data_IF_917480132638
#
_entry.id   IF_917480132638
#
_cell.length_a   1.000
_cell.length_b   1.000
_cell.length_c   1.000
_cell.angle_alpha   90.00
_cell.angle_beta   90.00
_cell.angle_gamma   90.00
#
_symmetry.space_group_name_H-M   'P 1'
#
loop_
_entity.id
_entity.type
_entity.pdbx_description
1 polymer ?
#
# COMPACT_ATOMS: atom_id res chain seq x y z
N UNK A 1 13.09 -52.27 -34.94
CA UNK A 1 12.53 -50.35 -34.04
C UNK A 1 12.94 -50.57 -32.71
N UNK A 2 14.21 -49.76 -32.55
CA UNK A 2 15.03 -49.15 -31.34
C UNK A 2 14.68 -47.66 -31.41
N UNK A 3 13.78 -47.53 -30.99
CA UNK A 3 13.36 -45.80 -30.86
C UNK A 3 14.63 -44.96 -29.72
N UNK A 4 15.13 -44.21 -30.16
CA UNK A 4 15.87 -42.77 -29.78
C UNK A 4 15.53 -42.48 -28.13
N UNK A 5 16.31 -43.31 -27.42
CA UNK A 5 16.50 -42.37 -26.20
C UNK A 5 18.33 -42.48 -26.12
N UNK A 6 17.93 -41.53 -25.02
CA UNK A 6 19.63 -40.94 -25.05
C UNK A 6 20.18 -40.30 -25.23
N UNK A 7 20.36 -39.11 -26.20
CA UNK A 7 20.92 -38.53 -26.75
C UNK A 7 21.37 -36.73 -26.17
N UNK A 8 21.56 -36.36 -24.60
CA UNK A 8 21.50 -35.33 -24.02
C UNK A 8 22.98 -35.12 -23.78
N UNK A 9 23.86 -35.53 -24.03
CA UNK A 9 25.88 -35.14 -23.39
C UNK A 9 25.29 -33.53 -24.19
N UNK A 10 24.65 -33.03 -23.79
CA UNK A 10 24.66 -31.56 -23.43
C UNK A 10 25.75 -31.53 -22.47
N UNK A 11 26.72 -30.04 -22.64
CA UNK A 11 28.17 -30.21 -21.65
C UNK A 11 27.67 -30.34 -19.96
N UNK A 12 27.80 -31.56 -19.52
CA UNK A 12 27.60 -31.99 -18.11
C UNK A 12 27.83 -30.94 -16.84
N UNK A 13 29.05 -29.78 -17.00
CA UNK A 13 29.02 -28.91 -16.60
C UNK A 13 28.01 -27.85 -16.35
N UNK A 14 27.41 -27.88 -17.71
CA UNK A 14 26.04 -26.96 -17.83
C UNK A 14 25.19 -27.37 -17.13
N UNK A 15 24.72 -28.53 -16.96
CA UNK A 15 23.64 -28.95 -16.71
C UNK A 15 23.68 -28.81 -15.23
N UNK A 16 24.97 -29.19 -14.42
CA UNK A 16 24.95 -29.07 -13.69
C UNK A 16 24.92 -27.47 -12.70
N UNK A 17 25.72 -26.91 -13.14
CA UNK A 17 25.32 -25.37 -13.46
C UNK A 17 23.86 -24.56 -13.01
N UNK A 18 23.26 -25.15 -14.10
CA UNK A 18 21.88 -24.64 -14.44
C UNK A 18 21.42 -25.25 -13.10
N UNK A 19 21.15 -26.87 -12.80
CA UNK A 19 20.75 -26.84 -11.67
C UNK A 19 20.90 -26.27 -9.96
N UNK A 20 22.42 -25.91 -10.15
CA UNK A 20 22.78 -25.56 -8.49
C UNK A 20 22.40 -24.11 -8.59
N UNK A 21 22.72 -23.26 -9.95
CA UNK A 21 21.97 -21.64 -10.29
C UNK A 21 20.38 -21.52 -9.85
N UNK A 22 19.61 -22.20 -10.31
CA UNK A 22 18.37 -22.32 -10.25
C UNK A 22 18.20 -23.10 -8.69
N UNK A 23 18.42 -23.34 -8.17
CA UNK A 23 18.25 -24.23 -6.51
C UNK A 23 18.72 -22.76 -5.86
N UNK A 24 19.58 -21.88 -6.10
CA UNK A 24 20.04 -20.93 -5.31
C UNK A 24 19.52 -19.87 -5.54
N UNK A 25 18.63 -19.86 -7.01
CA UNK A 25 17.99 -18.44 -6.66
C UNK A 25 16.34 -18.81 -5.96
N UNK A 26 15.75 -19.82 -6.45
CA UNK A 26 14.93 -20.77 -5.21
C UNK A 26 14.96 -20.13 -3.96
N UNK A 27 16.11 -20.58 -3.73
CA UNK A 27 16.64 -20.75 -1.78
C UNK A 27 16.89 -19.26 -1.60
N UNK A 28 17.26 -17.99 -2.22
CA UNK A 28 17.11 -16.91 -2.13
C UNK A 28 16.20 -16.26 -1.96
N UNK A 29 15.33 -16.73 -3.14
CA UNK A 29 14.12 -15.92 -2.86
C UNK A 29 12.94 -16.52 -1.56
N UNK A 30 13.34 -17.66 -1.38
CA UNK A 30 12.66 -17.83 -0.06
C UNK A 30 13.16 -17.34 0.92
N UNK A 31 14.34 -17.23 1.47
CA UNK A 31 15.12 -16.48 2.27
C UNK A 31 14.62 -15.20 2.32
N UNK A 32 14.31 -14.44 1.41
CA UNK A 32 14.30 -13.07 0.98
C UNK A 32 12.27 -12.81 1.62
N UNK A 33 11.67 -13.96 1.29
CA UNK A 33 10.35 -13.83 1.47
C UNK A 33 10.32 -14.36 2.70
N UNK A 34 10.98 -15.23 3.72
CA UNK A 34 11.24 -15.31 5.02
C UNK A 34 11.21 -13.82 6.06
N UNK A 35 12.50 -13.51 5.32
CA UNK A 35 12.54 -12.13 5.76
C UNK A 35 12.07 -11.03 5.64
N UNK A 36 11.35 -10.88 4.46
CA UNK A 36 10.06 -9.98 4.45
C UNK A 36 9.02 -10.26 5.38
N UNK A 37 9.01 -11.30 5.79
CA UNK A 37 7.52 -11.59 6.55
C UNK A 37 7.89 -11.50 7.99
N UNK A 38 8.59 -11.66 8.42
CA UNK A 38 9.61 -11.35 9.78
C UNK A 38 9.51 -10.06 10.08
N UNK A 39 10.61 -9.51 8.92
CA UNK A 39 10.69 -7.89 9.01
C UNK A 39 10.23 -7.33 8.38
N UNK A 40 8.83 -7.64 7.71
CA UNK A 40 8.15 -6.85 6.92
C UNK A 40 7.12 -5.65 7.97
N UNK A 41 7.49 -4.04 7.85
CA UNK A 41 7.21 -3.09 8.61
C UNK A 41 5.56 -3.98 8.89
N UNK A 42 5.15 -4.00 10.00
CA UNK A 42 3.84 -4.07 10.28
C UNK A 42 3.37 -2.78 9.94
N UNK A 43 2.25 -2.52 8.92
CA UNK A 43 1.59 -1.55 8.77
C UNK A 43 0.91 -1.01 9.96
N UNK A 44 1.67 -0.11 10.86
CA UNK A 44 0.36 0.43 12.09
C UNK A 44 -0.39 1.31 10.61
N UNK A 45 -1.66 0.98 11.54
CA UNK A 45 -2.31 1.95 10.62
C UNK A 45 -2.03 3.26 11.21
N UNK A 46 -1.71 4.30 9.94
CA UNK A 46 -1.23 5.51 10.65
C UNK A 46 -2.34 6.05 11.40
N UNK A 47 -1.75 6.55 12.46
CA UNK A 47 -2.35 7.54 13.07
C UNK A 47 -3.51 8.00 12.40
N UNK A 48 -5.31 7.28 12.73
CA UNK A 48 -6.21 8.08 12.09
C UNK A 48 -6.79 9.61 12.43
N UNK A 49 -5.35 10.62 11.79
CA UNK A 49 -5.69 11.75 12.31
C UNK A 49 -7.11 11.97 12.21
N UNK A 50 -8.19 12.74 13.58
CA UNK A 50 -9.09 13.30 13.34
C UNK A 50 -9.63 13.56 12.12
N UNK A 51 -11.02 13.25 11.79
CA UNK A 51 -11.62 13.92 10.28
C UNK A 51 -11.06 15.87 11.46
N UNK A 52 -10.63 16.96 10.29
CA UNK A 52 -10.52 18.04 10.74
C UNK A 52 -11.92 18.76 10.92
N UNK A 53 -12.28 19.45 12.00
CA UNK A 53 -13.45 20.06 12.41
C UNK A 53 -14.01 21.06 11.38
N UNK A 54 -15.13 20.73 10.50
CA UNK A 54 -15.83 20.96 9.31
C UNK A 54 -16.33 22.44 9.41
N UNK A 55 -15.82 23.01 10.85
CA UNK A 55 -16.20 24.53 10.95
C UNK A 55 -14.54 24.95 10.63
N UNK A 56 -13.53 24.31 11.19
CA UNK A 56 -12.40 24.76 10.93
C UNK A 56 -12.28 24.69 9.59
N UNK A 57 -12.57 23.71 8.50
CA UNK A 57 -12.65 23.38 7.15
C UNK A 57 -13.20 24.88 6.24
N UNK A 58 -14.33 25.29 6.88
CA UNK A 58 -15.29 26.31 6.58
C UNK A 58 -14.41 27.61 6.22
N UNK A 59 -13.97 27.35 7.56
CA UNK A 59 -13.14 28.78 7.55
C UNK A 59 -11.61 29.15 7.36
N UNK A 60 -11.24 27.98 6.64
CA UNK A 60 -9.83 27.90 5.51
C UNK A 60 -10.33 28.40 4.43
N UNK A 61 -11.35 27.86 3.97
CA UNK A 61 -12.24 28.41 2.75
C UNK A 61 -12.03 29.49 2.47
N UNK A 62 -12.82 29.98 3.63
CA UNK A 62 -13.40 31.74 3.53
C UNK A 62 -11.71 32.77 3.72
N UNK A 63 -10.99 32.12 4.02
CA UNK A 63 -9.57 32.86 4.84
C UNK A 63 -8.77 32.47 3.68
N UNK A 64 -9.19 31.78 2.66
CA UNK A 64 -8.45 31.55 1.31
C UNK A 64 -9.18 32.31 0.07
N UNK A 65 -10.30 33.17 0.03
CA UNK A 65 -11.19 33.54 -0.62
C UNK A 65 -11.95 32.51 -1.42
N UNK A 66 -12.07 31.38 -1.31
CA UNK A 66 -12.90 29.91 -1.89
C UNK A 66 -13.71 30.17 -1.91
N UNK A 67 -14.87 30.97 -0.87
CA UNK A 67 -15.95 30.96 -0.61
C UNK A 67 -16.08 32.15 0.05
N UNK A 68 -17.69 32.43 -0.72
CA UNK A 68 -18.15 34.16 0.10
C UNK A 68 -18.39 34.06 1.15
N UNK A 69 -18.64 35.59 1.58
CA UNK A 69 -19.20 35.69 3.44
C UNK A 69 -20.66 35.33 3.19
N UNK A 70 -21.65 35.12 2.40
CA UNK A 70 -23.17 34.62 2.55
C UNK A 70 -22.65 32.75 2.60
N UNK A 71 -22.02 31.97 1.72
CA UNK A 71 -21.49 31.02 1.84
C UNK A 71 -21.13 30.23 3.15
N UNK A 72 -20.11 31.21 3.54
CA UNK A 72 -19.50 30.56 4.92
C UNK A 72 -20.42 30.86 5.98
N UNK A 73 -21.98 31.95 6.07
CA UNK A 73 -22.49 31.57 6.91
C UNK A 73 -23.95 30.24 6.87
N UNK A 74 -23.79 30.11 5.46
CA UNK A 74 -25.21 29.27 5.57
C UNK A 74 -24.41 27.79 6.18
N UNK A 75 -22.85 27.68 5.67
CA UNK A 75 -22.49 26.21 6.13
C UNK A 75 -22.20 26.55 7.77
N UNK A 76 -21.77 27.75 8.12
CA UNK A 76 -21.48 27.61 9.55
C UNK A 76 -22.76 27.75 10.24
N UNK A 77 -23.92 28.01 9.63
CA UNK A 77 -25.18 27.97 10.52
C UNK A 77 -25.66 27.09 10.94
N UNK A 78 -25.60 26.11 9.77
CA UNK A 78 -26.04 24.30 9.45
C UNK A 78 -25.44 23.41 10.31
N UNK A 79 -23.84 23.65 10.34
CA UNK A 79 -23.03 23.09 11.64
C UNK A 79 -23.45 23.32 12.34
N UNK A 80 -23.61 24.31 13.25
CA UNK A 80 -23.77 24.49 14.43
C UNK A 80 -25.31 24.23 14.83
N UNK A 81 -25.98 24.31 13.53
CA UNK A 81 -27.65 23.38 14.13
C UNK A 81 -27.48 22.07 14.45
N UNK A 82 -26.86 21.49 13.48
CA UNK A 82 -26.34 19.94 13.90
C UNK A 82 -25.62 19.39 14.70
N UNK A 83 -24.47 20.42 15.45
CA UNK A 83 -23.88 20.16 16.64
C UNK A 83 -24.85 20.01 17.63
N UNK A 84 -25.88 20.95 17.65
CA UNK A 84 -26.90 21.22 19.19
C UNK A 84 -27.24 19.54 19.28
N UNK A 85 -27.32 19.03 20.16
CA UNK A 85 -28.44 17.74 20.59
C UNK A 85 -29.62 18.23 20.51
N UNK A 86 -30.45 17.27 19.80
CA UNK A 86 -32.00 17.82 19.85
C UNK A 86 -32.18 17.36 21.34
N UNK A 87 -33.45 17.98 21.36
CA UNK A 87 -33.83 18.08 23.12
C UNK A 87 -34.84 16.82 22.80
#
# INVERSE_FOLDING_TARGET
>A
MAVFMMGHTGNPLLVLAVMMTSSMLVFLGMITMAYRVLTGPRDHPAPRTPPPDPLEVARERYARGEIDHREFERIAANLLRSERPKP
#
